data_IF_881310821759
#
_entry.id   IF_881310821759
#
_cell.length_a   1.000
_cell.length_b   1.000
_cell.length_c   1.000
_cell.angle_alpha   90.00
_cell.angle_beta   90.00
_cell.angle_gamma   90.00
#
_symmetry.space_group_name_H-M   'P 1'
#
loop_
_entity.id
_entity.type
_entity.pdbx_description
1 polymer ?
#
# COMPACT_ATOMS: atom_id res chain seq x y z
N UNK A 1 24.13 -69.44 -4.69
CA UNK A 1 23.51 -67.64 -4.15
C UNK A 1 22.60 -67.57 -3.06
N UNK A 2 23.55 -67.53 -1.92
CA UNK A 2 22.28 -67.55 -0.24
C UNK A 2 20.79 -66.63 -0.08
N UNK A 3 19.81 -67.67 -0.01
CA UNK A 3 18.19 -66.78 -0.35
C UNK A 3 18.19 -65.84 1.08
N UNK A 4 18.81 -66.11 1.04
CA UNK A 4 19.00 -64.63 2.62
C UNK A 4 19.63 -63.61 2.02
N UNK A 5 20.78 -63.40 0.98
CA UNK A 5 21.50 -62.48 0.70
C UNK A 5 20.63 -61.66 -0.02
N UNK A 6 19.56 -62.55 -1.06
CA UNK A 6 18.94 -61.67 -1.61
C UNK A 6 17.30 -61.62 -0.95
N UNK A 7 17.04 -61.93 -0.20
CA UNK A 7 15.70 -61.09 0.36
C UNK A 7 16.23 -59.92 0.98
N UNK A 8 17.47 -59.83 1.80
CA UNK A 8 18.34 -58.71 2.13
C UNK A 8 18.33 -57.59 0.88
N UNK A 9 18.78 -58.14 0.05
CA UNK A 9 19.06 -57.16 -1.10
C UNK A 9 17.59 -56.57 -1.97
N UNK A 10 16.73 -57.31 -1.72
CA UNK A 10 15.40 -56.89 -2.18
C UNK A 10 14.46 -55.93 -1.36
N UNK A 11 14.73 -56.27 -0.02
CA UNK A 11 14.35 -55.60 1.08
C UNK A 11 14.68 -53.90 1.54
N UNK A 12 16.08 -54.31 1.28
CA UNK A 12 17.42 -52.59 1.50
C UNK A 12 16.89 -51.67 -0.02
N UNK A 13 16.69 -52.39 -1.27
CA UNK A 13 16.30 -51.75 -2.59
C UNK A 13 14.78 -51.22 -1.89
N UNK A 14 13.86 -52.20 -1.61
CA UNK A 14 12.45 -51.37 -1.11
C UNK A 14 12.65 -50.14 0.06
N UNK A 15 13.49 -50.38 0.79
CA UNK A 15 14.09 -49.59 1.84
C UNK A 15 13.52 -48.35 1.23
N UNK A 16 15.07 -48.12 0.34
CA UNK A 16 15.31 -47.20 -0.41
C UNK A 16 14.33 -46.35 -1.20
N UNK A 17 13.21 -47.24 -2.25
CA UNK A 17 12.40 -46.85 -2.81
C UNK A 17 11.27 -45.88 -2.51
N UNK A 18 10.99 -46.97 -0.58
CA UNK A 18 9.98 -46.47 -0.04
C UNK A 18 10.39 -44.83 0.30
N UNK A 19 11.79 -44.64 0.97
CA UNK A 19 12.27 -43.70 1.65
C UNK A 19 12.22 -42.31 0.80
N UNK A 20 13.03 -42.76 -0.62
CA UNK A 20 12.76 -41.55 -2.04
C UNK A 20 11.15 -41.31 -1.87
N UNK A 21 10.31 -41.68 -2.21
CA UNK A 21 9.05 -41.59 -2.40
C UNK A 21 8.29 -40.88 -1.10
N UNK A 22 8.63 -41.08 -0.02
CA UNK A 22 8.20 -40.46 1.18
C UNK A 22 9.26 -38.64 1.61
N UNK A 23 10.16 -38.60 0.98
CA UNK A 23 10.92 -37.92 0.87
C UNK A 23 9.89 -36.46 -0.09
N UNK A 24 9.77 -37.00 -1.25
CA UNK A 24 9.16 -36.46 -2.23
C UNK A 24 7.92 -36.51 -1.77
N UNK A 25 7.06 -36.67 -1.58
CA UNK A 25 5.71 -36.93 -0.73
C UNK A 25 5.87 -35.36 0.41
N UNK A 26 6.90 -35.50 1.01
CA UNK A 26 6.80 -34.76 2.27
C UNK A 26 7.05 -33.19 1.16
N UNK A 27 8.04 -32.86 0.36
CA UNK A 27 8.39 -31.68 -0.36
C UNK A 27 7.30 -31.37 -0.88
N UNK A 28 6.12 -32.68 -1.62
CA UNK A 28 5.35 -31.85 -2.38
C UNK A 28 3.78 -31.34 -1.26
N UNK A 29 4.10 -31.80 -0.29
CA UNK A 29 3.25 -31.63 0.49
C UNK A 29 3.60 -29.90 1.31
N UNK A 30 4.76 -29.79 1.62
CA UNK A 30 5.41 -28.67 2.30
C UNK A 30 5.19 -27.38 0.76
N UNK A 31 5.01 -28.01 -0.50
CA UNK A 31 4.67 -27.18 -1.24
C UNK A 31 3.53 -26.37 -1.53
N UNK A 32 2.80 -27.44 -1.29
CA UNK A 32 0.82 -27.05 -1.94
C UNK A 32 0.74 -26.57 -0.52
N UNK A 33 1.51 -26.42 0.49
CA UNK A 33 0.61 -25.94 1.98
C UNK A 33 1.31 -24.37 1.87
N UNK A 34 2.50 -24.11 1.33
CA UNK A 34 3.43 -23.11 1.21
C UNK A 34 2.67 -21.87 0.07
N UNK A 35 2.24 -22.65 -1.18
CA UNK A 35 1.09 -22.25 -2.07
C UNK A 35 -0.18 -21.84 -1.41
N UNK A 36 -0.81 -22.68 -0.55
CA UNK A 36 -2.35 -22.67 -0.31
C UNK A 36 -2.05 -21.11 0.75
N UNK A 37 -0.84 -21.03 1.58
CA UNK A 37 -0.85 -20.03 2.70
C UNK A 37 -0.83 -18.60 1.49
N UNK A 38 0.35 -18.90 0.96
CA UNK A 38 0.03 -17.34 0.26
C UNK A 38 -0.93 -16.97 -0.80
N UNK A 39 -1.63 -17.58 -1.31
CA UNK A 39 -2.69 -17.47 -2.05
C UNK A 39 -3.97 -16.39 -1.76
N UNK A 40 -3.76 -15.86 -0.57
CA UNK A 40 -4.81 -14.86 -0.54
C UNK A 40 -4.26 -13.50 -1.26
N UNK A 41 -4.89 -12.53 -0.88
CA UNK A 41 -5.10 -11.24 -1.99
C UNK A 41 -4.72 -10.05 -0.29
N UNK A 42 -4.18 -8.88 -0.77
CA UNK A 42 -4.26 -7.67 0.07
C UNK A 42 -5.32 -7.09 -1.18
N UNK A 43 -6.52 -6.55 0.14
CA UNK A 43 -7.52 -5.59 -0.62
C UNK A 43 -7.50 -3.92 0.33
N UNK A 44 -7.58 -3.13 -0.17
CA UNK A 44 -7.67 -1.74 0.05
C UNK A 44 -8.65 -1.20 0.26
N UNK A 45 -9.55 -0.36 1.28
CA UNK A 45 -10.71 0.16 1.71
C UNK A 45 -10.13 1.56 2.22
N UNK A 46 -10.24 2.89 1.70
CA UNK A 46 -9.96 4.26 1.69
C UNK A 46 -11.36 4.87 2.64
N UNK A 47 -10.98 6.06 3.24
CA UNK A 47 -12.31 6.81 3.88
C UNK A 47 -11.67 7.94 3.97
N UNK A 48 -12.00 9.31 3.42
CA UNK A 48 -11.70 10.49 3.52
C UNK A 48 -12.51 10.95 4.98
N UNK A 49 -11.51 11.65 6.19
CA UNK A 49 -11.86 12.17 7.41
C UNK A 49 -11.87 13.21 7.91
N UNK A 50 -11.93 13.70 9.11
CA UNK A 50 -11.18 14.98 9.31
C UNK A 50 -10.26 14.48 10.19
N UNK A 51 -9.03 15.50 9.87
CA UNK A 51 -7.54 15.00 10.34
C UNK A 51 -7.64 15.09 12.29
N UNK A 52 -7.05 14.42 12.61
CA UNK A 52 -6.91 14.85 14.04
C UNK A 52 -6.29 15.90 14.81
N UNK A 53 -5.75 16.96 14.07
CA UNK A 53 -4.83 17.90 14.44
C UNK A 53 -6.15 18.81 15.23
N UNK A 54 -5.43 19.69 16.63
CA UNK A 54 -6.51 20.82 16.52
C UNK A 54 -7.17 21.75 15.91
N UNK A 55 -7.16 21.64 14.35
CA UNK A 55 -7.65 22.28 13.74
C UNK A 55 -8.94 21.69 13.23
N UNK A 56 -9.21 20.06 13.21
CA UNK A 56 -10.13 18.76 12.84
C UNK A 56 -10.48 19.32 11.36
N UNK A 57 -9.57 19.98 10.53
CA UNK A 57 -9.38 20.09 9.05
C UNK A 57 -9.91 19.25 8.16
N UNK A 58 -11.30 19.07 7.12
CA UNK A 58 -11.66 18.02 6.23
C UNK A 58 -10.64 18.18 5.15
N UNK A 59 -10.15 17.28 4.05
CA UNK A 59 -9.85 17.29 2.83
C UNK A 59 -10.40 18.57 2.17
N UNK A 60 -9.43 18.93 1.38
CA UNK A 60 -9.56 20.16 0.39
C UNK A 60 -7.93 20.87 0.21
N UNK A 61 -8.61 22.53 -0.71
CA UNK A 61 -7.53 23.28 -0.33
C UNK A 61 -7.42 24.53 0.57
N UNK A 62 -5.91 24.52 1.51
CA UNK A 62 -5.99 25.56 2.60
C UNK A 62 -5.32 26.64 2.10
N UNK A 63 -5.08 27.62 2.42
CA UNK A 63 -3.59 28.60 2.31
C UNK A 63 -2.95 27.89 3.04
N UNK A 64 -2.07 28.43 2.93
CA UNK A 64 -0.35 27.69 3.74
C UNK A 64 -0.14 28.95 4.73
N UNK A 65 0.21 28.76 6.07
CA UNK A 65 0.61 29.68 6.98
C UNK A 65 1.57 29.87 7.35
N UNK A 66 2.99 29.18 6.35
CA UNK A 66 3.92 29.04 6.39
C UNK A 66 4.31 29.50 4.99
N UNK A 67 3.93 29.93 4.30
CA UNK A 67 4.27 29.57 2.66
C UNK A 67 3.23 30.66 2.00
N UNK A 68 4.13 31.35 0.93
CA UNK A 68 2.54 31.75 -0.22
C UNK A 68 2.17 30.88 -1.12
N UNK A 69 0.70 30.56 -1.16
CA UNK A 69 -0.15 30.03 -1.62
C UNK A 69 -0.68 29.00 -1.26
N UNK A 70 -1.57 27.72 -2.04
CA UNK A 70 -2.71 26.68 -1.51
C UNK A 70 -1.58 25.49 -1.29
N UNK A 71 -2.42 25.05 -0.39
CA UNK A 71 -1.94 23.46 -0.28
C UNK A 71 -3.34 22.63 -0.54
N UNK A 72 -3.07 21.51 -0.66
CA UNK A 72 -4.00 20.56 -0.77
C UNK A 72 -3.55 19.21 0.30
N UNK A 73 -5.15 19.54 1.20
CA UNK A 73 -4.82 18.41 2.58
C UNK A 73 -5.69 17.19 2.52
N UNK A 74 -4.95 16.31 2.76
CA UNK A 74 -6.23 14.62 2.81
C UNK A 74 -5.77 13.90 3.79
N UNK A 75 -6.66 14.21 4.87
CA UNK A 75 -6.47 13.09 6.11
C UNK A 75 -7.69 11.68 5.11
N UNK A 76 -7.41 10.43 5.31
CA UNK A 76 -7.61 9.52 5.25
C UNK A 76 -7.57 8.23 6.34
N UNK A 77 -8.41 7.19 6.58
CA UNK A 77 -8.64 5.69 7.09
C UNK A 77 -8.01 5.11 6.27
N UNK A 78 -6.96 3.91 6.65
CA UNK A 78 -7.32 3.13 5.38
C UNK A 78 -7.18 1.67 5.74
N UNK A 79 -7.82 1.09 5.71
CA UNK A 79 -8.23 -0.92 5.86
C UNK A 79 -7.17 -1.53 4.86
N UNK A 80 -6.47 -2.24 5.59
CA UNK A 80 -5.67 -2.87 4.84
C UNK A 80 -6.01 -4.54 5.23
N UNK A 81 -6.46 -5.19 4.40
CA UNK A 81 -7.02 -6.77 4.75
C UNK A 81 -5.66 -7.49 4.53
N UNK A 82 -5.65 -8.39 5.05
CA UNK A 82 -4.52 -9.51 3.84
C UNK A 82 -5.86 -10.75 4.19
N UNK A 83 -5.99 -11.46 3.38
CA UNK A 83 -6.45 -12.86 3.31
C UNK A 83 -5.96 -14.55 3.13
N UNK A 84 -4.28 -13.49 3.24
CA UNK A 84 -3.16 -15.02 3.09
C UNK A 84 -3.14 -15.70 4.41
N UNK A 85 -2.63 -16.60 4.52
CA UNK A 85 -1.69 -17.51 5.53
C UNK A 85 -0.86 -16.96 6.06
N UNK A 86 0.00 -15.60 5.83
CA UNK A 86 0.88 -15.12 5.82
C UNK A 86 1.23 -13.79 6.04
N UNK A 87 1.71 -13.22 6.72
CA UNK A 87 1.83 -11.48 6.66
C UNK A 87 2.35 -10.90 5.43
N UNK A 88 1.37 -10.05 5.41
CA UNK A 88 2.31 -9.15 4.20
C UNK A 88 2.68 -7.94 4.24
N UNK A 89 3.52 -7.32 3.68
CA UNK A 89 3.94 -5.76 3.54
C UNK A 89 3.33 -4.95 2.41
N UNK A 90 2.46 -3.59 2.53
CA UNK A 90 2.14 -3.12 1.90
C UNK A 90 3.23 -1.59 2.05
N UNK A 91 3.80 -1.68 1.04
CA UNK A 91 5.16 -0.25 1.48
C UNK A 91 4.94 1.08 0.47
N UNK A 92 4.91 2.11 1.81
CA UNK A 92 5.25 3.38 0.82
C UNK A 92 3.50 3.56 0.31
N UNK A 93 2.96 3.64 0.89
CA UNK A 93 1.33 3.69 0.61
C UNK A 93 1.32 5.22 0.47
N UNK A 94 1.18 6.14 -0.87
CA UNK A 94 0.82 7.55 -0.91
C UNK A 94 -0.39 7.75 -1.81
N UNK A 95 -0.74 9.10 -2.14
CA UNK A 95 -1.54 9.47 -3.03
C UNK A 95 -0.06 10.28 -4.06
N UNK A 96 -0.91 10.17 -5.75
CA UNK A 96 -0.17 10.78 -6.47
C UNK A 96 -1.31 11.55 -7.49
N UNK A 97 -0.91 13.21 -7.38
CA UNK A 97 -1.53 13.52 -8.54
C UNK A 97 -1.14 13.52 -9.71
N UNK A 98 -2.80 13.26 -10.55
CA UNK A 98 -3.00 13.16 -12.16
C UNK A 98 -3.18 13.69 -12.84
N UNK A 99 -2.77 14.20 -14.09
CA UNK A 99 -3.27 14.95 -14.71
C UNK A 99 -3.85 14.47 -16.26
N UNK A 100 -4.59 14.04 -17.27
CA UNK A 100 -4.79 13.54 -18.26
C UNK A 100 -4.05 12.01 -17.93
N UNK A 101 -4.17 11.18 -17.44
CA UNK A 101 -3.82 9.89 -17.21
C UNK A 101 -2.22 9.44 -16.81
N UNK A 102 -1.58 11.04 -16.49
CA UNK A 102 -0.23 10.55 -16.20
C UNK A 102 0.10 11.45 -14.93
N UNK A 103 0.82 10.57 -13.61
CA UNK A 103 1.46 10.84 -12.76
C UNK A 103 2.24 12.21 -12.57
N UNK A 104 1.88 13.28 -12.00
CA UNK A 104 2.19 14.64 -12.17
C UNK A 104 3.45 14.83 -10.82
N UNK A 105 2.64 14.60 -9.60
CA UNK A 105 3.71 14.71 -8.51
C UNK A 105 2.88 13.80 -7.32
N UNK A 106 4.20 13.44 -6.43
CA UNK A 106 3.68 12.75 -5.37
C UNK A 106 3.30 13.35 -3.79
N UNK A 107 2.21 13.01 -3.07
CA UNK A 107 1.79 14.19 -2.11
C UNK A 107 2.69 13.41 -0.86
N UNK A 108 3.20 14.64 -0.13
CA UNK A 108 4.12 14.31 1.30
C UNK A 108 3.37 13.43 2.23
N UNK A 109 3.94 12.74 2.36
CA UNK A 109 3.44 11.91 3.80
C UNK A 109 3.40 12.52 5.21
N UNK A 110 2.34 13.16 5.94
CA UNK A 110 2.48 13.74 7.30
C UNK A 110 2.96 12.42 8.54
N UNK A 111 3.60 12.77 8.99
CA UNK A 111 4.08 11.66 10.30
C UNK A 111 3.33 12.13 11.63
N UNK A 112 3.35 12.89 11.80
CA UNK A 112 3.18 12.82 13.02
C UNK A 112 2.22 14.81 12.86
N UNK A 113 1.01 14.66 13.66
CA UNK A 113 -0.29 15.53 13.98
C UNK A 113 -0.53 16.10 15.13
N UNK A 114 -0.86 16.80 15.63
CA UNK A 114 -1.51 17.44 17.42
C UNK A 114 -0.96 18.56 17.69
N UNK A 115 -0.71 18.68 19.24
CA UNK A 115 0.27 19.29 19.47
C UNK A 115 1.09 18.99 20.97
N UNK A 116 1.58 19.95 21.40
CA UNK A 116 2.23 19.88 22.61
C UNK A 116 2.28 18.35 23.37
N UNK A 117 0.51 18.83 23.75
CA UNK A 117 -0.01 17.96 24.64
C UNK A 117 -0.61 16.75 24.29
N UNK A 118 -0.63 16.44 22.96
CA UNK A 118 -1.38 15.26 22.08
C UNK A 118 -1.14 14.94 20.83
N UNK A 119 0.41 14.47 20.78
CA UNK A 119 0.84 13.94 19.64
C UNK A 119 0.10 12.97 18.99
N UNK A 120 -0.47 12.59 18.03
CA UNK A 120 -0.89 11.69 17.03
C UNK A 120 0.25 11.24 15.94
N UNK A 121 0.47 9.94 15.85
CA UNK A 121 1.74 9.16 15.22
C UNK A 121 1.11 8.69 14.28
N UNK A 122 0.90 9.10 12.49
CA UNK A 122 0.38 8.61 11.13
C UNK A 122 1.24 7.69 10.64
N UNK A 123 0.40 7.08 10.08
CA UNK A 123 0.97 5.44 9.34
C UNK A 123 0.66 4.54 10.46
N UNK A 124 1.91 3.63 9.93
CA UNK A 124 2.50 2.64 11.41
C UNK A 124 3.57 2.87 12.12
N UNK A 125 3.06 3.94 12.95
CA UNK A 125 4.12 4.54 13.71
C UNK A 125 5.47 5.24 12.73
N UNK A 126 4.65 6.69 12.47
CA UNK A 126 4.99 7.66 11.10
C UNK A 126 5.65 7.20 10.22
N UNK A 127 5.25 5.53 9.86
CA UNK A 127 6.09 5.16 8.69
C UNK A 127 4.99 4.48 8.27
N UNK A 128 4.50 5.30 6.43
CA UNK A 128 3.70 4.65 5.99
C UNK A 128 3.89 3.14 5.02
N UNK A 129 4.56 2.75 5.41
CA UNK A 129 4.67 0.89 5.20
C UNK A 129 3.77 0.33 6.32
N UNK A 130 3.03 -0.62 5.96
CA UNK A 130 2.46 -1.29 7.16
C UNK A 130 2.76 -3.02 6.68
N UNK A 131 2.99 -3.82 7.86
CA UNK A 131 2.79 -5.01 7.97
C UNK A 131 1.84 -5.67 8.29
N UNK A 132 1.16 -5.97 7.31
CA UNK A 132 -0.35 -6.58 8.14
C UNK A 132 0.16 -8.63 8.16
N UNK A 133 -0.66 -8.72 9.18
CA UNK A 133 -0.69 -10.03 9.94
C UNK A 133 -1.43 -11.41 8.99
N UNK A 134 -0.76 -12.08 8.56
CA UNK A 134 -1.92 -13.60 8.19
C UNK A 134 -3.40 -13.53 8.83
N UNK A 135 -4.73 -13.42 7.38
CA UNK A 135 -5.46 -13.91 7.63
C UNK A 135 -6.09 -12.46 9.10
N UNK A 136 -5.45 -11.25 8.64
CA UNK A 136 -5.83 -10.08 9.31
C UNK A 136 -5.94 -9.01 8.76
N UNK A 137 -6.76 -8.00 9.45
CA UNK A 137 -6.82 -6.56 8.98
C UNK A 137 -6.62 -5.34 9.84
N UNK A 138 -5.79 -4.95 9.13
CA UNK A 138 -4.94 -3.21 9.86
C UNK A 138 -5.46 -2.30 9.52
N UNK A 139 -6.13 -1.45 10.13
CA UNK A 139 -6.58 -0.09 10.29
C UNK A 139 -5.09 0.76 10.75
N UNK A 140 -5.01 2.03 9.24
CA UNK A 140 -4.04 2.91 9.67
C UNK A 140 -4.54 4.55 9.68
N UNK A 141 -3.90 4.67 9.74
CA UNK A 141 -4.41 6.70 9.89
C UNK A 141 -3.23 7.59 8.94
N UNK A 142 -3.60 7.98 8.16
CA UNK A 142 -2.68 8.34 7.16
C UNK A 142 -3.05 10.09 7.05
N UNK A 143 -2.29 11.18 6.55
CA UNK A 143 -2.60 12.35 5.99
C UNK A 143 -1.61 12.77 5.21
N UNK A 144 -2.01 13.44 3.78
CA UNK A 144 -0.94 13.73 2.82
C UNK A 144 -1.52 15.44 2.69
N UNK A 145 -0.17 15.74 2.04
CA UNK A 145 -0.41 17.49 1.58
C UNK A 145 0.38 17.18 0.73
N UNK A 146 0.25 18.50 -0.64
CA UNK A 146 0.47 19.05 -1.90
C UNK A 146 0.54 20.28 -2.15
N UNK A 147 1.74 20.90 -1.66
CA UNK A 147 1.79 22.22 -1.93
C UNK A 147 2.23 22.66 -3.23
N UNK A 148 1.22 24.23 -3.72
CA UNK A 148 1.19 24.23 -4.92
C UNK A 148 2.31 24.99 -5.55
N UNK A 149 3.37 25.44 -4.68
CA UNK A 149 4.63 25.88 -5.11
C UNK A 149 5.38 24.58 -5.20
N UNK A 150 5.07 23.44 -4.58
CA UNK A 150 5.75 22.24 -5.19
C UNK A 150 5.91 21.55 -6.80
N UNK A 151 5.13 22.36 -7.45
CA UNK A 151 4.24 21.52 -8.59
C UNK A 151 5.09 21.98 -9.44
N UNK A 152 5.24 21.03 -10.77
CA UNK A 152 6.33 21.55 -11.72
C UNK A 152 5.74 23.19 -12.42
N UNK A 153 6.14 23.62 -13.11
CA UNK A 153 6.18 25.18 -13.83
C UNK A 153 5.32 24.22 -15.18
N UNK A 154 3.84 24.45 -15.62
CA UNK A 154 3.26 24.27 -16.86
C UNK A 154 2.40 22.64 -16.52
N UNK A 155 2.24 22.35 -15.08
CA UNK A 155 1.72 21.16 -14.67
C UNK A 155 1.41 21.18 -13.02
N UNK A 156 0.50 22.60 -12.91
CA UNK A 156 0.40 23.07 -11.89
C UNK A 156 -0.94 22.39 -11.14
N UNK A 157 -1.94 21.59 -12.33
CA UNK A 157 -3.10 21.75 -11.89
C UNK A 157 -3.33 19.87 -12.15
N UNK A 158 -4.22 19.18 -11.74
CA UNK A 158 -4.35 17.86 -11.60
C UNK A 158 -6.22 17.74 -11.56
N UNK A 159 -6.69 16.58 -12.17
CA UNK A 159 -7.84 16.33 -12.26
C UNK A 159 -8.17 15.04 -11.78
N UNK A 160 -7.12 14.32 -11.34
CA UNK A 160 -7.42 12.94 -10.59
C UNK A 160 -6.47 12.84 -9.37
N UNK A 161 -6.48 11.80 -8.12
CA UNK A 161 -5.91 11.56 -6.92
C UNK A 161 -6.04 10.02 -7.00
N UNK A 162 -4.79 9.25 -7.22
CA UNK A 162 -4.82 8.11 -7.00
C UNK A 162 -3.86 7.68 -5.64
N UNK A 163 -4.12 6.37 -5.27
CA UNK A 163 -3.38 6.05 -4.43
C UNK A 163 -2.63 4.90 -4.52
N UNK A 164 -1.84 4.99 -4.44
CA UNK A 164 -0.50 3.52 -4.63
C UNK A 164 0.36 3.10 -3.09
N UNK A 165 0.82 2.00 -3.65
CA UNK A 165 1.80 1.00 -2.64
C UNK A 165 2.78 -0.28 -3.65
N UNK A 166 3.42 -0.41 -2.78
CA UNK A 166 4.70 -1.13 -3.53
C UNK A 166 4.44 -2.32 -2.77
N UNK A 167 4.75 -3.35 -3.08
CA UNK A 167 4.17 -4.83 -2.52
C UNK A 167 5.75 -5.08 -2.44
N UNK A 168 5.96 -6.36 -1.93
CA UNK A 168 7.23 -7.47 -1.21
C UNK A 168 8.57 -7.52 -2.42
N UNK A 169 7.41 -7.66 -3.75
CA UNK A 169 7.88 -7.90 -4.99
C UNK A 169 8.64 -6.48 -5.81
N UNK A 170 8.45 -5.13 -4.96
CA UNK A 170 9.16 -4.30 -5.90
C UNK A 170 7.99 -3.19 -6.99
N UNK A 171 6.51 -4.39 -6.85
CA UNK A 171 5.36 -3.75 -7.62
C UNK A 171 4.62 -3.31 -7.02
N UNK A 172 4.22 -1.76 -8.02
CA UNK A 172 3.27 -0.37 -7.54
C UNK A 172 1.78 -1.03 -8.13
N UNK A 173 1.44 -1.00 -7.02
CA UNK A 173 0.04 -0.98 -7.46
C UNK A 173 -0.90 0.38 -6.95
N UNK A 174 -1.21 1.03 -8.29
CA UNK A 174 -2.57 1.73 -8.54
C UNK A 174 -3.85 1.85 -8.28
N UNK A 175 -4.60 2.66 -7.46
CA UNK A 175 -5.92 2.44 -7.86
C UNK A 175 -6.60 4.15 -7.62
N UNK A 176 -7.59 4.40 -8.50
CA UNK A 176 -8.19 5.69 -8.69
C UNK A 176 -8.75 5.85 -6.95
N UNK A 177 -8.41 7.37 -6.64
CA UNK A 177 -8.87 7.41 -5.32
C UNK A 177 -10.20 8.65 -5.42
N UNK A 178 -10.01 9.61 -6.13
CA UNK A 178 -10.56 11.17 -6.16
C UNK A 178 -10.65 11.23 -7.88
N UNK A 179 -12.04 12.03 -8.52
CA UNK A 179 -11.58 13.01 -9.59
C UNK A 179 -11.93 14.76 -8.07
N UNK A 180 -10.91 15.61 -9.55
CA UNK A 180 -10.93 16.79 -8.71
C UNK A 180 -11.08 17.77 -9.81
N UNK A 181 -12.56 18.38 -9.63
CA UNK A 181 -13.00 19.51 -10.51
C UNK A 181 -12.25 20.73 -10.10
N UNK A 182 -12.06 21.17 -9.49
CA UNK A 182 -11.50 22.81 -9.02
C UNK A 182 -9.96 22.25 -8.50
N UNK A 183 -8.98 22.56 -8.81
CA UNK A 183 -7.56 22.76 -8.52
C UNK A 183 -7.70 23.68 -8.22
N UNK A 184 -6.88 23.87 -6.98
CA UNK A 184 -6.46 24.89 -6.43
C UNK A 184 -7.44 26.22 -6.12
N UNK A 185 -8.43 25.78 -5.50
CA UNK A 185 -9.47 26.38 -5.12
C UNK A 185 -9.84 26.58 -3.54
N UNK A 186 -9.59 27.51 -2.73
CA UNK A 186 -9.81 27.34 -1.57
C UNK A 186 -11.11 26.62 -0.80
N UNK A 187 -10.90 25.25 0.15
CA UNK A 187 -12.28 25.64 0.72
C UNK A 187 -12.17 24.05 0.57
N UNK A 188 -12.92 23.46 1.55
CA UNK A 188 -13.35 21.97 1.85
C UNK A 188 -14.23 21.20 0.29
N UNK A 189 -13.80 19.73 0.30
CA UNK A 189 -14.09 19.22 -1.11
C UNK A 189 -15.34 18.34 -0.19
N UNK A 190 -16.43 18.32 -1.15
CA UNK A 190 -17.54 17.32 -1.16
C UNK A 190 -16.90 16.07 -0.34
N UNK A 191 -17.19 15.70 0.94
CA UNK A 191 -16.78 14.57 1.70
C UNK A 191 -17.89 13.29 1.87
N UNK A 192 -18.43 12.22 1.14
CA UNK A 192 -18.58 11.53 1.15
C UNK A 192 -18.23 10.42 2.52
N UNK A 193 -19.15 10.12 3.44
CA UNK A 193 -18.71 9.49 4.75
C UNK A 193 -18.25 7.76 4.58
N UNK A 194 -18.44 7.21 3.19
CA UNK A 194 -18.49 6.17 3.07
C UNK A 194 -16.59 5.77 2.91
N UNK A 195 -17.08 4.56 2.77
CA UNK A 195 -15.48 3.85 2.69
C UNK A 195 -15.62 3.16 0.96
N UNK A 196 -15.06 3.79 0.54
CA UNK A 196 -14.68 3.28 -0.87
C UNK A 196 -13.23 2.30 -1.03
N UNK A 197 -13.68 1.43 -1.81
CA UNK A 197 -13.18 0.04 -1.88
C UNK A 197 -12.05 0.48 -3.12
N UNK A 198 -10.66 0.12 -2.96
CA UNK A 198 -9.65 0.54 -3.78
C UNK A 198 -9.59 -0.77 -5.00
N UNK A 199 -10.88 -0.65 -5.76
CA UNK A 199 -10.34 -1.91 -6.60
C UNK A 199 -9.94 -2.03 -7.96
N UNK A 200 -10.28 -0.50 -8.96
CA UNK A 200 -10.14 0.29 -9.82
C UNK A 200 -8.80 0.55 -10.03
N UNK A 201 -7.85 -0.52 -10.95
CA UNK A 201 -6.53 -0.15 -10.80
C UNK A 201 -6.10 0.60 -11.65
N UNK A 202 -5.66 1.76 -12.07
CA UNK A 202 -4.56 2.49 -13.17
C UNK A 202 -3.31 1.63 -13.49
N UNK A 203 -2.97 1.78 -14.61
CA UNK A 203 -1.69 1.63 -15.08
C UNK A 203 -1.24 2.76 -16.07
N UNK A 204 -0.65 4.07 -15.14
CA UNK A 204 -0.11 5.07 -15.00
C UNK A 204 1.43 4.50 -14.78
N UNK A 205 2.18 5.12 -15.47
CA UNK A 205 3.87 5.44 -15.17
C UNK A 205 4.19 6.86 -14.54
N UNK A 206 4.90 6.41 -13.11
CA UNK A 206 5.37 7.33 -12.94
C UNK A 206 6.05 7.63 -13.76
N UNK A 207 6.72 9.06 -14.31
CA UNK A 207 7.08 9.77 -14.95
C UNK A 207 8.78 9.86 -14.08
N UNK A 208 9.67 9.14 -14.64
CA UNK A 208 11.04 9.43 -14.09
C UNK A 208 11.67 10.38 -14.40
N UNK A 209 11.39 11.67 -14.59
CA UNK A 209 12.21 12.45 -15.19
C UNK A 209 11.84 13.66 -14.71
N UNK A 210 12.70 13.64 -13.55
CA UNK A 210 13.76 14.61 -12.93
C UNK A 210 14.31 14.21 -11.72
N UNK A 211 15.54 14.99 -11.29
CA UNK A 211 16.73 14.61 -10.10
C UNK A 211 17.30 12.94 -9.78
N UNK A 212 18.42 12.92 -11.24
CA UNK A 212 19.62 12.80 -10.34
C UNK A 212 20.54 13.50 -10.85
N UNK A 213 20.77 14.89 -10.89
CA UNK A 213 22.01 15.55 -11.29
C UNK A 213 22.55 15.90 -10.37
N UNK A 214 23.31 15.11 -9.68
CA UNK A 214 24.61 15.57 -8.71
C UNK A 214 25.61 16.35 -9.34
#
# INVERSE_FOLDING_TARGET
MDINLQATLISAGAALFGSIIGVLGTLLGIWLNKKMQSSGKISLYARVVYSESAMNRPWGFYESPQDQGLFMHIPVWLDIINTSGISRIVRDVNLYACNDGQIIKEFTQVQKTGNDNRVVHLGSDEAYTVVVDANCSKRVKMEFLLHERNMEVGKENFDEIILGYWDEKNKLYTFHFSQIKRCWVEGKLPMDRKWIKLDKRCRYKLDCSSEYSV
#
